data_IF_515029350358
#
_entry.id   IF_515029350358
#
_cell.length_a   1.000
_cell.length_b   1.000
_cell.length_c   1.000
_cell.angle_alpha   90.00
_cell.angle_beta   90.00
_cell.angle_gamma   90.00
#
_symmetry.space_group_name_H-M   'P 1'
#
loop_
_entity.id
_entity.type
_entity.pdbx_description
1 polymer ?
#
# COMPACT_ATOMS: atom_id res chain seq x y z
N UNK A 1 -6.87 -0.62 12.90
CA UNK A 1 -6.46 -1.04 11.65
C UNK A 1 -4.97 -1.01 11.07
N UNK A 2 -4.34 -2.09 10.93
CA UNK A 2 -2.79 -2.12 10.25
C UNK A 2 -2.65 -2.72 8.79
N UNK A 3 -1.61 -2.56 8.54
CA UNK A 3 -1.32 -3.50 6.89
C UNK A 3 0.07 -3.58 7.22
N UNK A 4 0.61 -5.00 6.73
CA UNK A 4 2.43 -5.10 6.61
C UNK A 4 2.50 -4.76 4.95
N UNK A 5 4.13 -3.90 5.09
CA UNK A 5 4.49 -3.73 3.65
C UNK A 5 5.74 -4.95 3.32
N UNK A 6 5.77 -5.12 2.09
CA UNK A 6 6.52 -6.48 2.06
C UNK A 6 6.81 -5.95 0.42
N UNK A 7 8.03 -6.53 0.16
CA UNK A 7 9.39 -6.14 -0.95
C UNK A 7 8.69 -8.28 -1.58
N UNK A 8 8.90 -7.68 -3.18
CA UNK A 8 9.47 -9.05 -3.91
C UNK A 8 10.82 -9.24 -4.31
N UNK A 9 11.72 -9.94 -3.93
CA UNK A 9 13.26 -10.33 -3.77
C UNK A 9 13.20 -10.81 -5.14
N UNK A 10 12.38 -11.51 -6.05
CA UNK A 10 12.55 -11.89 -7.28
C UNK A 10 11.02 -11.41 -8.44
N UNK A 11 10.96 -11.85 -9.40
CA UNK A 11 10.17 -11.82 -10.28
C UNK A 11 9.06 -13.44 -10.10
N UNK A 12 8.33 -12.92 -9.91
CA UNK A 12 7.16 -14.01 -9.18
C UNK A 12 5.43 -14.02 -9.02
N UNK A 13 4.45 -14.41 -9.17
CA UNK A 13 3.65 -14.61 -8.85
C UNK A 13 2.82 -15.33 -7.36
N UNK A 14 2.34 -13.67 -6.73
CA UNK A 14 2.00 -14.08 -4.94
C UNK A 14 0.80 -14.94 -5.29
N UNK A 15 0.27 -15.41 -4.02
CA UNK A 15 -0.42 -16.24 -3.75
C UNK A 15 -1.68 -15.40 -3.92
N UNK A 16 -1.97 -14.51 -3.96
CA UNK A 16 -3.21 -13.48 -4.09
C UNK A 16 -3.64 -13.80 -5.95
N UNK A 17 -2.79 -14.10 -6.71
CA UNK A 17 -2.53 -14.35 -8.08
C UNK A 17 -1.74 -12.97 -8.64
N UNK A 18 -1.44 -11.97 -7.83
CA UNK A 18 -0.66 -10.88 -8.67
C UNK A 18 0.61 -11.39 -9.07
N UNK A 19 0.97 -10.83 -9.86
CA UNK A 19 2.19 -11.04 -10.87
C UNK A 19 3.40 -9.54 -10.26
N UNK A 20 4.49 -9.94 -9.27
CA UNK A 20 5.05 -9.18 -8.91
C UNK A 20 6.21 -9.21 -9.34
N UNK A 21 7.23 -8.27 -9.74
CA UNK A 21 8.79 -7.89 -10.75
C UNK A 21 9.44 -7.55 -9.03
N UNK A 22 10.55 -8.18 -9.49
CA UNK A 22 11.50 -7.83 -8.30
C UNK A 22 11.99 -6.47 -7.82
N UNK A 23 11.88 -6.34 -6.92
CA UNK A 23 12.07 -4.86 -5.98
C UNK A 23 10.52 -4.06 -6.08
N UNK A 24 9.41 -4.77 -6.69
CA UNK A 24 7.62 -4.21 -6.00
C UNK A 24 7.62 -4.49 -4.71
N UNK A 25 7.03 -3.44 -4.00
CA UNK A 25 6.67 -3.51 -2.65
C UNK A 25 5.42 -3.08 -3.35
N UNK A 26 4.38 -3.29 -2.01
CA UNK A 26 2.68 -3.60 -1.73
C UNK A 26 2.63 -4.02 -0.25
N UNK A 27 0.93 -3.33 -0.46
CA UNK A 27 0.42 -3.34 1.53
C UNK A 27 -0.16 -4.55 1.44
N UNK A 28 -0.10 -5.76 2.17
CA UNK A 28 -1.05 -6.40 2.42
C UNK A 28 -1.75 -5.99 3.56
N UNK A 29 -3.20 -6.15 3.51
CA UNK A 29 -3.89 -5.48 4.48
C UNK A 29 -4.93 -6.56 5.49
N UNK A 30 -5.47 -6.30 6.25
CA UNK A 30 -6.45 -7.39 6.74
C UNK A 30 -7.89 -7.69 6.31
N UNK A 31 -8.09 -6.73 5.54
CA UNK A 31 -9.07 -7.51 4.58
C UNK A 31 -9.05 -8.39 3.44
N UNK A 32 -7.42 -8.61 2.95
CA UNK A 32 -6.96 -9.54 1.98
C UNK A 32 -6.89 -10.78 2.07
N UNK A 33 -6.25 -10.46 4.01
CA UNK A 33 -6.33 -12.20 4.71
C UNK A 33 -6.00 -11.94 5.67
N UNK A 34 -6.95 -12.37 6.55
CA UNK A 34 -7.15 -12.42 8.25
C UNK A 34 -5.14 -12.72 8.32
N UNK A 35 -4.26 -13.97 7.64
CA UNK A 35 -2.73 -14.44 8.40
C UNK A 35 -2.33 -14.71 6.74
N UNK A 36 -1.34 -13.70 6.96
CA UNK A 36 -0.48 -13.40 6.13
C UNK A 36 0.98 -14.24 6.00
N UNK A 37 0.90 -15.19 5.35
CA UNK A 37 3.02 -16.11 5.68
C UNK A 37 3.75 -15.36 4.16
N UNK A 38 4.61 -14.90 4.81
CA UNK A 38 5.58 -14.34 3.44
C UNK A 38 6.31 -15.53 2.84
N UNK A 39 5.74 -15.74 1.19
CA UNK A 39 6.87 -16.65 0.39
C UNK A 39 8.85 -16.55 0.51
N UNK A 40 8.68 -17.56 0.11
CA UNK A 40 10.80 -17.61 -0.35
C UNK A 40 10.66 -16.22 -0.93
N UNK A 41 10.07 -15.51 -2.08
CA UNK A 41 10.10 -14.64 -2.71
C UNK A 41 10.04 -13.27 -2.06
N UNK A 42 9.29 -13.21 -0.98
CA UNK A 42 8.80 -11.63 0.09
C UNK A 42 9.80 -11.36 1.08
N UNK A 43 10.36 -10.58 1.28
CA UNK A 43 10.44 -9.90 2.44
C UNK A 43 9.67 -8.92 3.32
N UNK A 44 9.70 -8.84 4.30
CA UNK A 44 8.78 -8.02 5.36
C UNK A 44 9.58 -6.67 5.23
N UNK A 45 9.07 -5.28 5.08
CA UNK A 45 9.65 -4.49 5.63
C UNK A 45 9.29 -3.37 6.64
N UNK A 46 7.47 -3.39 6.81
CA UNK A 46 7.12 -2.49 8.36
C UNK A 46 6.09 -3.00 8.20
N UNK A 47 5.38 -2.72 9.59
CA UNK A 47 3.93 -2.61 9.77
C UNK A 47 3.17 -1.21 9.45
N UNK A 48 2.52 -1.05 8.73
CA UNK A 48 2.08 0.35 8.47
C UNK A 48 0.41 0.61 8.99
N UNK A 49 0.96 1.36 9.73
CA UNK A 49 -0.66 1.98 10.53
C UNK A 49 -1.42 2.72 9.51
N UNK A 50 -2.36 3.06 9.72
CA UNK A 50 -3.64 3.26 9.58
C UNK A 50 -3.97 5.35 9.48
N UNK A 51 -3.84 5.98 8.21
CA UNK A 51 -3.88 7.19 8.71
C UNK A 51 -5.00 7.59 8.63
N UNK A 52 -5.63 8.05 9.86
CA UNK A 52 -7.02 8.40 9.87
C UNK A 52 -7.15 9.68 10.25
N UNK A 53 -7.95 10.63 9.24
CA UNK A 53 -8.11 11.80 9.19
C UNK A 53 -9.56 12.27 10.02
N UNK A 54 -9.73 13.43 10.76
CA UNK A 54 -11.00 13.99 11.51
C UNK A 54 -10.94 15.24 10.52
N UNK A 55 -12.95 15.66 10.86
CA UNK A 55 -13.34 16.52 10.02
C UNK A 55 -12.69 17.77 9.74
N UNK A 56 -11.61 18.13 10.97
CA UNK A 56 -10.70 19.27 10.66
C UNK A 56 -9.54 18.91 10.26
N UNK A 57 -9.00 18.16 9.66
CA UNK A 57 -7.49 17.31 9.46
C UNK A 57 -7.85 17.25 7.73
N UNK A 58 -6.29 17.45 7.16
CA UNK A 58 -5.93 17.77 5.90
C UNK A 58 -4.63 16.74 5.65
N UNK A 59 -4.22 15.92 4.88
CA UNK A 59 -2.87 15.59 4.45
C UNK A 59 -2.62 15.21 2.74
N UNK A 60 -1.61 15.70 2.57
CA UNK A 60 -0.54 15.55 1.67
C UNK A 60 0.22 14.43 1.00
N UNK A 61 -0.43 13.89 0.04
CA UNK A 61 0.63 12.69 -0.28
C UNK A 61 1.30 12.93 -1.44
N UNK A 62 2.81 13.10 -0.85
CA UNK A 62 3.54 13.08 -2.13
C UNK A 62 3.68 11.76 -2.96
N UNK A 63 3.90 12.07 -4.31
CA UNK A 63 3.69 10.75 -5.11
C UNK A 63 2.83 9.71 -5.14
N UNK A 64 1.85 10.32 -5.39
CA UNK A 64 0.46 8.96 -5.01
C UNK A 64 0.65 8.18 -5.96
N UNK A 65 0.26 7.50 -5.53
CA UNK A 65 0.09 5.85 -6.87
C UNK A 65 -1.12 6.12 -7.68
N UNK A 66 -0.82 5.57 -9.24
CA UNK A 66 -1.57 5.70 -9.93
C UNK A 66 -2.40 4.33 -9.99
N UNK A 67 -3.41 4.39 -10.97
CA UNK A 67 -4.50 3.46 -11.33
C UNK A 67 -3.36 2.30 -11.89
N UNK A 68 -2.36 2.82 -11.87
CA UNK A 68 -1.27 1.90 -12.93
C UNK A 68 -0.46 1.04 -12.08
N UNK A 69 -0.35 1.56 -10.55
CA UNK A 69 0.20 1.18 -9.67
C UNK A 69 1.44 1.48 -9.17
N UNK A 70 1.79 2.33 -10.06
CA UNK A 70 3.13 2.83 -10.09
C UNK A 70 2.78 4.20 -9.46
N UNK A 71 4.52 4.61 -8.84
CA UNK A 71 4.45 6.28 -7.88
C UNK A 71 4.00 7.41 -9.22
N UNK A 72 3.56 8.39 -8.74
CA UNK A 72 3.18 9.34 -9.52
C UNK A 72 4.25 10.57 -9.30
N UNK A 73 5.93 10.58 -9.95
CA UNK A 73 6.77 11.29 -9.15
C UNK A 73 7.23 12.74 -9.65
N UNK A 74 7.05 13.39 -8.49
CA UNK A 74 6.83 14.91 -8.36
C UNK A 74 5.47 15.43 -7.95
N UNK A 75 4.17 14.49 -7.93
CA UNK A 75 2.98 15.28 -8.16
C UNK A 75 2.56 14.63 -6.35
N UNK A 76 1.60 15.56 -6.14
CA UNK A 76 1.07 15.80 -4.70
C UNK A 76 -0.19 15.63 -5.05
N UNK A 77 -0.91 14.69 -4.22
CA UNK A 77 -2.21 14.61 -3.60
C UNK A 77 -3.04 15.25 -2.25
N UNK A 78 -4.00 16.63 -2.66
CA UNK A 78 -4.13 16.85 -1.17
C UNK A 78 -5.72 15.59 -0.98
N UNK A 79 -5.81 15.02 0.64
CA UNK A 79 -6.81 14.40 1.03
C UNK A 79 -6.99 15.17 2.41
N UNK A 80 -8.64 15.16 2.30
CA UNK A 80 -9.27 15.50 3.21
C UNK A 80 -10.98 14.98 3.29
N UNK A 81 -11.35 15.03 4.47
CA UNK A 81 -12.68 15.04 4.63
C UNK A 81 -13.42 15.72 3.77
N UNK A 82 -14.87 14.92 2.82
CA UNK A 82 -15.63 15.89 2.01
C UNK A 82 -17.09 15.44 3.18
N UNK A 83 -17.31 16.90 3.53
CA UNK A 83 -18.85 16.87 3.61
C UNK A 83 -20.11 16.68 2.88
N UNK A 84 -20.60 15.37 3.12
CA UNK A 84 -21.50 15.57 2.06
C UNK A 84 -22.97 16.48 3.31
N UNK A 85 -23.36 17.51 2.17
CA UNK A 85 -24.43 18.09 2.80
C UNK A 85 -25.46 17.73 2.03
#
# INVERSE_FOLDING_TARGET
QKAIAVRATKTFKDDLGVTRKNGDEWLVRNTDTETYILGVNETFLDTVKLTTLTSRQYCVILNPIGSDGRPQYGQRKLVKVRHSS
#
